data_IF_186026921159
#
_entry.id   IF_186026921159
#
_cell.length_a   1.000
_cell.length_b   1.000
_cell.length_c   1.000
_cell.angle_alpha   90.00
_cell.angle_beta   90.00
_cell.angle_gamma   90.00
#
_symmetry.space_group_name_H-M   'P 1'
#
loop_
_entity.id
_entity.type
_entity.pdbx_description
1 polymer ?
#
# COMPACT_ATOMS: atom_id res chain seq x y z
N UNK A 1 -0.24 -15.56 -13.75
CA UNK A 1 -1.26 -14.69 -12.78
C UNK A 1 -0.35 -15.03 -11.56
N UNK A 2 -0.39 -13.53 -11.18
CA UNK A 2 1.08 -13.58 -9.74
C UNK A 2 -0.31 -14.59 -8.72
N UNK A 3 1.06 -15.09 -7.62
CA UNK A 3 -0.15 -15.59 -6.87
C UNK A 3 0.98 -15.53 -5.45
N UNK A 4 0.52 -15.18 -4.57
CA UNK A 4 1.39 -14.70 -2.89
C UNK A 4 0.74 -15.35 -1.72
N UNK A 5 1.85 -15.69 -1.39
CA UNK A 5 1.15 -16.76 0.13
C UNK A 5 2.46 -15.66 0.97
N UNK A 6 1.45 -15.33 1.95
CA UNK A 6 1.91 -14.53 3.48
C UNK A 6 1.63 -15.19 4.37
N UNK A 7 3.01 -15.54 5.24
CA UNK A 7 2.77 -16.33 6.35
C UNK A 7 2.73 -15.96 7.37
N UNK A 8 2.15 -16.39 8.31
CA UNK A 8 2.43 -16.20 10.18
C UNK A 8 2.33 -15.04 10.16
N UNK A 9 1.42 -13.85 9.55
CA UNK A 9 1.12 -12.63 9.68
C UNK A 9 0.01 -12.79 10.98
N UNK A 10 -0.10 -11.45 11.45
CA UNK A 10 -1.52 -11.05 12.60
C UNK A 10 -2.48 -10.80 11.89
N UNK A 11 -3.63 -11.16 11.74
CA UNK A 11 -5.15 -10.92 11.13
C UNK A 11 -6.08 -10.80 12.47
N UNK A 12 -6.74 -9.88 12.36
CA UNK A 12 -7.45 -9.77 14.15
C UNK A 12 -7.26 -10.27 14.92
N UNK A 13 -5.98 -10.07 15.61
CA UNK A 13 -5.61 -10.43 16.63
C UNK A 13 -4.64 -12.20 16.72
N UNK A 14 -5.40 -12.94 15.72
CA UNK A 14 -4.72 -14.10 15.49
C UNK A 14 -3.90 -14.77 13.42
N UNK A 15 -2.94 -14.84 14.65
CA UNK A 15 -1.90 -15.42 12.96
C UNK A 15 -3.03 -17.10 12.16
N UNK A 16 -2.06 -16.31 11.17
CA UNK A 16 -2.57 -16.52 9.67
C UNK A 16 -1.67 -16.84 8.68
N UNK A 17 -1.88 -17.19 7.78
CA UNK A 17 -1.10 -17.90 6.59
C UNK A 17 -2.22 -17.45 5.08
N UNK A 18 -1.88 -15.92 4.34
CA UNK A 18 -2.81 -15.81 3.62
C UNK A 18 -2.12 -16.16 2.26
N UNK A 19 -3.15 -16.49 1.21
CA UNK A 19 -3.13 -17.13 -0.11
C UNK A 19 -3.86 -15.96 -1.35
N UNK A 20 -3.07 -14.89 -1.99
CA UNK A 20 -3.58 -14.29 -2.80
C UNK A 20 -3.39 -14.75 -3.96
N UNK A 21 -4.43 -14.85 -4.92
CA UNK A 21 -4.15 -15.26 -6.19
C UNK A 21 -5.06 -14.02 -7.23
N UNK A 22 -4.15 -13.38 -7.92
CA UNK A 22 -4.11 -12.14 -8.56
C UNK A 22 -4.46 -11.07 -7.58
N UNK A 23 -5.81 -10.54 -7.73
CA UNK A 23 -6.21 -9.46 -6.77
C UNK A 23 -6.83 -9.70 -5.73
N UNK A 24 -7.37 -11.11 -5.24
CA UNK A 24 -8.24 -11.72 -4.13
C UNK A 24 -7.45 -12.19 -3.50
N UNK A 25 -8.39 -12.32 -1.94
CA UNK A 25 -8.04 -12.84 -1.19
C UNK A 25 -8.22 -15.10 -1.17
N UNK A 26 -7.45 -15.59 -1.89
CA UNK A 26 -8.04 -16.94 -2.53
C UNK A 26 -8.33 -18.30 -0.89
N UNK A 27 -6.78 -18.03 -0.26
CA UNK A 27 -7.54 -18.40 1.09
C UNK A 27 -6.98 -18.09 2.37
N UNK A 28 -7.44 -17.86 3.47
CA UNK A 28 -7.25 -17.50 5.10
C UNK A 28 -7.15 -18.53 5.70
N UNK A 29 -6.13 -18.87 6.25
CA UNK A 29 -6.12 -20.29 7.11
C UNK A 29 -4.94 -20.30 8.16
N UNK A 30 -5.08 -21.05 9.46
CA UNK A 30 -4.23 -21.09 10.74
C UNK A 30 -2.60 -20.72 10.28
N UNK A 31 -2.09 -20.11 11.11
CA UNK A 31 -0.85 -20.09 10.46
C UNK A 31 0.03 -21.50 10.86
N UNK A 32 0.79 -21.86 9.57
CA UNK A 32 1.48 -23.13 9.61
C UNK A 32 0.33 -24.41 8.95
N UNK A 33 -0.66 -23.85 8.19
CA UNK A 33 -1.79 -24.92 7.68
C UNK A 33 -1.37 -24.44 6.16
N UNK A 34 -0.79 -23.44 5.71
CA UNK A 34 -0.42 -23.37 4.39
C UNK A 34 0.51 -24.19 3.59
N UNK A 35 0.97 -25.06 4.51
CA UNK A 35 1.47 -25.99 3.87
C UNK A 35 0.61 -27.21 2.97
N UNK A 36 -0.59 -27.37 3.79
CA UNK A 36 -1.54 -28.22 2.81
C UNK A 36 -2.45 -27.78 1.73
N UNK A 37 -2.08 -26.22 1.50
CA UNK A 37 -2.57 -25.57 -0.25
C UNK A 37 -1.53 -26.04 -0.97
N UNK A 38 -2.22 -26.49 -2.00
CA UNK A 38 -1.64 -26.34 -3.25
C UNK A 38 -1.47 -25.47 -4.19
N UNK A 39 -0.55 -24.92 -3.75
CA UNK A 39 -0.18 -23.07 -4.82
C UNK A 39 0.64 -23.59 -5.95
N UNK A 40 0.38 -22.17 -6.71
CA UNK A 40 0.82 -22.29 -8.38
C UNK A 40 2.72 -22.60 -7.67
N UNK A 41 3.15 -23.22 -8.52
CA UNK A 41 5.19 -23.39 -9.01
C UNK A 41 5.43 -22.10 -8.18
N UNK A 42 4.64 -20.87 -9.18
CA UNK A 42 5.93 -19.41 -8.93
C UNK A 42 4.78 -18.38 -8.09
N UNK A 43 4.45 -19.07 -6.97
CA UNK A 43 3.83 -18.77 -5.49
C UNK A 43 4.87 -17.67 -4.86
N UNK A 44 5.30 -16.64 -4.95
CA UNK A 44 5.94 -15.77 -4.03
C UNK A 44 5.45 -15.83 -2.53
N UNK A 45 6.22 -16.67 -2.07
CA UNK A 45 6.11 -16.35 -0.24
C UNK A 45 6.76 -14.89 0.27
N UNK A 46 5.66 -14.81 1.38
CA UNK A 46 6.56 -13.94 2.34
C UNK A 46 6.58 -14.29 3.73
N UNK A 47 7.69 -14.33 4.49
CA UNK A 47 7.45 -14.47 6.10
C UNK A 47 7.25 -12.92 6.51
N UNK A 48 5.93 -12.88 7.16
CA UNK A 48 5.40 -12.17 7.84
C UNK A 48 5.25 -12.25 9.40
N UNK A 49 6.07 -12.96 10.09
CA UNK A 49 5.97 -12.97 11.41
C UNK A 49 6.72 -11.50 12.01
N UNK A 50 5.63 -11.19 13.04
CA UNK A 50 5.56 -9.84 13.13
C UNK A 50 5.03 -8.82 12.68
N UNK A 51 4.67 -9.34 11.74
CA UNK A 51 3.78 -7.55 11.09
C UNK A 51 2.33 -8.30 11.01
N UNK A 52 1.23 -7.45 10.87
CA UNK A 52 0.18 -7.43 11.23
C UNK A 52 -0.78 -6.83 9.40
N UNK A 53 -1.73 -7.89 9.09
CA UNK A 53 -2.43 -7.29 7.91
C UNK A 53 -4.01 -6.28 8.56
N UNK A 54 -4.04 -4.58 8.03
CA UNK A 54 -4.99 -4.19 8.42
C UNK A 54 -5.68 -3.97 7.34
N UNK A 55 -6.78 -3.50 7.52
CA UNK A 55 -7.79 -2.68 6.31
C UNK A 55 -6.83 -1.62 5.71
N UNK A 56 -6.87 -1.36 4.18
CA UNK A 56 -5.78 0.03 3.37
C UNK A 56 -7.06 1.45 3.82
N UNK A 57 -6.16 1.92 4.00
CA UNK A 57 -6.63 3.68 4.21
C UNK A 57 -7.29 4.30 3.11
N UNK A 58 -7.96 4.58 3.06
CA UNK A 58 -9.25 5.51 2.39
C UNK A 58 -8.82 7.13 2.46
N UNK A 59 -8.37 7.29 1.39
CA UNK A 59 -7.94 9.37 1.36
C UNK A 59 -8.85 9.96 0.12
N UNK A 60 -9.91 10.60 0.62
CA UNK A 60 -10.56 10.90 0.32
C UNK A 60 -10.15 12.30 -0.54
N UNK A 61 -8.97 13.05 -0.38
CA UNK A 61 -8.78 14.66 -0.22
C UNK A 61 -6.89 14.39 -0.11
N UNK A 62 -5.91 14.41 -1.53
CA UNK A 62 -4.87 14.43 -0.99
C UNK A 62 -3.90 15.26 -2.13
N UNK A 63 -3.06 15.72 -1.45
CA UNK A 63 -2.38 17.06 -2.06
C UNK A 63 -0.73 16.64 -2.27
N UNK A 64 -0.75 15.28 -2.92
CA UNK A 64 0.37 14.38 -2.58
C UNK A 64 1.75 15.24 -3.16
N UNK A 65 1.49 15.59 -5.02
CA UNK A 65 2.18 16.40 -5.76
C UNK A 65 3.14 17.19 -4.62
N UNK A 66 2.23 17.85 -4.18
CA UNK A 66 2.81 19.30 -3.13
C UNK A 66 3.52 18.99 -2.13
N UNK A 67 3.81 17.86 -1.68
CA UNK A 67 5.09 17.40 -0.76
C UNK A 67 6.09 17.59 -0.83
N UNK A 68 6.73 17.50 -2.13
CA UNK A 68 8.09 18.06 -2.57
C UNK A 68 7.99 19.49 -2.58
N UNK A 69 7.35 20.30 -2.84
CA UNK A 69 7.60 21.91 -2.96
C UNK A 69 6.91 22.72 -1.07
N UNK A 70 7.27 21.26 -0.31
CA UNK A 70 7.35 21.53 1.32
C UNK A 70 8.45 23.22 1.34
N UNK A 71 8.32 24.42 2.23
CA UNK A 71 8.72 25.13 2.23
C UNK A 71 8.72 26.18 1.19
N UNK A 72 8.43 26.02 -0.15
CA UNK A 72 8.61 26.69 -1.22
C UNK A 72 7.61 27.93 -0.94
N UNK A 73 8.60 29.19 -1.60
CA UNK A 73 7.38 30.17 -1.52
C UNK A 73 6.64 30.67 -0.84
N UNK A 74 7.11 30.38 0.40
CA UNK A 74 6.12 30.68 1.74
C UNK A 74 6.11 32.45 2.21
N UNK A 75 5.41 32.46 3.21
CA UNK A 75 4.70 34.17 3.70
C UNK A 75 3.98 35.22 2.32
N UNK A 76 3.55 33.89 1.67
CA UNK A 76 2.26 34.87 0.94
C UNK A 76 0.73 33.91 0.63
N UNK A 77 0.11 35.21 0.17
CA UNK A 77 -1.47 34.99 0.28
C UNK A 77 -1.80 33.76 -0.36
N UNK A 78 -2.56 32.79 -0.45
CA UNK A 78 -2.58 31.30 -0.60
C UNK A 78 -3.05 31.14 -2.13
N UNK A 79 -3.94 31.93 -2.77
CA UNK A 79 -4.34 32.34 -3.89
C UNK A 79 -3.04 32.53 -5.06
N UNK A 80 -2.03 33.84 -4.58
CA UNK A 80 -0.58 33.61 -5.19
C UNK A 80 0.14 32.55 -4.81
N UNK A 81 -0.05 31.78 -3.92
CA UNK A 81 1.19 31.30 -3.64
C UNK A 81 0.72 29.89 -5.10
N UNK A 82 -0.52 29.43 -5.02
CA UNK A 82 -0.98 28.38 -5.81
C UNK A 82 -0.81 28.73 -7.06
N UNK A 83 -1.01 29.67 -7.68
CA UNK A 83 -1.02 30.35 -8.96
C UNK A 83 0.14 30.81 -9.68
N UNK A 84 1.25 31.50 -8.97
CA UNK A 84 2.11 31.93 -9.06
C UNK A 84 3.56 30.74 -9.25
N UNK A 85 3.31 29.69 -8.26
CA UNK A 85 4.51 28.64 -8.11
C UNK A 85 3.74 27.62 -7.99
N UNK A 86 2.67 27.00 -7.26
CA UNK A 86 2.89 25.50 -7.04
C UNK A 86 2.03 25.24 -8.64
N UNK A 87 1.00 25.71 -9.07
CA UNK A 87 0.28 25.44 -10.16
C UNK A 87 1.27 25.04 -11.16
N UNK A 88 2.40 26.54 -11.79
CA UNK A 88 3.56 26.06 -12.73
C UNK A 88 4.47 24.61 -12.72
N UNK A 89 4.55 24.38 -11.46
CA UNK A 89 5.48 23.94 -11.17
C UNK A 89 4.67 22.15 -11.55
N UNK A 90 3.69 21.80 -10.85
CA UNK A 90 3.02 21.21 -10.65
C UNK A 90 3.08 20.46 -12.47
N UNK A 91 2.66 21.80 -13.17
CA UNK A 91 2.51 21.07 -14.41
C UNK A 91 3.46 20.63 -15.30
N UNK A 92 4.98 20.71 -14.47
CA UNK A 92 6.41 20.03 -14.75
C UNK A 92 6.03 18.66 -14.07
N UNK A 93 5.57 18.65 -13.28
CA UNK A 93 5.78 17.34 -12.86
C UNK A 93 5.25 15.87 -14.19
N UNK A 94 5.92 14.74 -14.22
CA UNK A 94 5.68 13.57 -15.38
C UNK A 94 5.72 12.49 -14.70
N UNK A 95 5.27 11.62 -14.77
CA UNK A 95 4.71 10.29 -14.39
C UNK A 95 6.09 9.25 -14.44
#
# INVERSE_FOLDING_TARGET
MNSLLLRHVTLKNELADIWISGNVFSKIVPAGSSKNLILPENTRVVEGAGLAIIPPFYNAHTHAAMTLLRGYADDMPLFRWLSEYIWPFEKKLSA
#
